data_IF_362652945085
#
_entry.id   IF_362652945085
#
_cell.length_a   1.000
_cell.length_b   1.000
_cell.length_c   1.000
_cell.angle_alpha   90.00
_cell.angle_beta   90.00
_cell.angle_gamma   90.00
#
_symmetry.space_group_name_H-M   'P 1'
#
loop_
_entity.id
_entity.type
_entity.pdbx_description
1 polymer ?
#
# COMPACT_ATOMS: atom_id res chain seq x y z
N UNK A 1 32.66 -3.13 -14.17
CA UNK A 1 32.62 -1.36 -14.40
C UNK A 1 31.19 -1.03 -14.01
N UNK A 2 31.42 -0.19 -12.73
CA UNK A 2 30.31 0.32 -11.79
C UNK A 2 29.66 1.38 -12.26
N UNK A 3 28.38 1.39 -12.83
CA UNK A 3 28.14 2.46 -13.61
C UNK A 3 27.84 3.60 -12.45
N UNK A 4 28.46 5.07 -12.32
CA UNK A 4 27.62 5.72 -11.18
C UNK A 4 26.18 6.06 -11.63
N UNK A 5 25.06 5.11 -10.69
CA UNK A 5 23.45 5.92 -10.84
C UNK A 5 23.65 7.60 -10.72
N UNK A 6 22.69 7.92 -11.93
CA UNK A 6 22.42 9.39 -11.48
C UNK A 6 21.74 9.76 -10.33
N UNK A 7 21.83 10.30 -9.63
CA UNK A 7 20.67 11.27 -8.49
C UNK A 7 19.48 11.12 -9.00
N UNK A 8 18.54 9.74 -8.40
CA UNK A 8 17.05 9.49 -8.74
C UNK A 8 16.21 10.34 -8.15
N UNK A 9 14.99 11.04 -8.52
CA UNK A 9 13.95 11.68 -7.81
C UNK A 9 13.58 10.61 -6.77
N UNK A 10 12.95 9.52 -6.62
CA UNK A 10 12.56 8.86 -5.47
C UNK A 10 12.66 7.43 -6.02
N UNK A 11 13.56 7.01 -4.41
CA UNK A 11 13.90 5.44 -4.46
C UNK A 11 12.56 4.87 -3.30
N UNK A 12 11.88 3.72 -4.22
CA UNK A 12 10.95 2.97 -3.34
C UNK A 12 11.42 1.76 -3.01
N UNK A 13 10.84 1.53 -1.93
CA UNK A 13 11.62 0.29 -1.39
C UNK A 13 10.74 -0.83 -1.04
N UNK A 14 10.22 -2.05 -1.33
CA UNK A 14 9.34 -2.64 -1.66
C UNK A 14 8.46 -2.64 -2.75
N UNK A 15 8.03 -3.75 -3.58
CA UNK A 15 7.34 -3.55 -4.52
C UNK A 15 6.12 -4.44 -4.37
N UNK A 16 5.48 -4.34 -3.52
CA UNK A 16 4.20 -4.64 -3.07
C UNK A 16 3.13 -3.34 -3.52
N UNK A 17 1.57 -3.94 -3.82
CA UNK A 17 0.65 -2.87 -4.17
C UNK A 17 0.76 -1.43 -3.78
N UNK A 18 1.26 -1.12 -2.68
CA UNK A 18 1.94 0.44 -2.52
C UNK A 18 2.93 0.47 -3.05
N UNK A 19 4.26 0.17 -2.99
CA UNK A 19 5.07 0.62 -3.70
C UNK A 19 5.08 0.77 -5.08
N UNK A 20 4.49 -0.48 -5.99
CA UNK A 20 4.17 -0.21 -7.65
C UNK A 20 3.12 0.80 -7.98
N UNK A 21 2.09 1.37 -6.68
CA UNK A 21 1.03 1.88 -7.40
C UNK A 21 1.79 3.68 -6.93
N UNK A 22 2.43 3.65 -6.20
CA UNK A 22 3.06 4.91 -5.84
C UNK A 22 4.04 5.31 -7.36
N UNK A 23 5.39 4.26 -7.28
CA UNK A 23 6.02 4.25 -8.42
C UNK A 23 5.29 4.62 -9.93
N UNK A 24 4.16 3.85 -10.26
CA UNK A 24 3.61 4.23 -11.46
C UNK A 24 2.70 5.80 -11.46
N UNK A 25 2.40 5.97 -10.26
CA UNK A 25 1.99 7.74 -10.10
C UNK A 25 3.04 8.55 -10.60
N UNK A 26 4.39 8.11 -10.04
CA UNK A 26 5.29 9.22 -9.71
C UNK A 26 5.93 9.28 -11.37
N UNK A 27 6.05 7.96 -11.87
CA UNK A 27 6.98 8.32 -13.35
C UNK A 27 5.71 8.85 -14.10
N UNK A 28 4.22 8.14 -14.03
CA UNK A 28 3.55 9.13 -15.04
C UNK A 28 3.72 10.55 -14.42
N UNK A 29 4.16 11.16 -13.36
CA UNK A 29 4.26 12.62 -13.16
C UNK A 29 5.59 13.16 -14.16
N UNK A 30 6.24 11.99 -14.38
CA UNK A 30 8.00 12.50 -14.86
C UNK A 30 8.97 12.28 -14.11
N UNK A 31 8.93 11.38 -12.59
CA UNK A 31 9.70 11.46 -11.96
C UNK A 31 10.37 10.90 -12.29
N UNK A 32 11.78 10.51 -11.61
CA UNK A 32 12.73 9.57 -11.94
C UNK A 32 12.47 8.39 -11.14
N UNK A 33 11.89 7.14 -11.04
CA UNK A 33 12.21 6.48 -9.90
C UNK A 33 12.77 5.19 -10.00
N UNK A 34 13.61 4.42 -9.02
CA UNK A 34 14.09 3.18 -9.05
C UNK A 34 12.91 3.01 -7.85
N UNK A 35 12.58 1.28 -8.04
CA UNK A 35 11.93 0.61 -7.11
C UNK A 35 13.09 -0.48 -6.62
N UNK A 36 13.10 -0.91 -5.19
CA UNK A 36 14.21 -2.00 -4.76
C UNK A 36 13.32 -3.02 -4.15
N UNK A 37 13.22 -4.32 -4.62
CA UNK A 37 12.18 -5.19 -4.47
C UNK A 37 12.78 -6.62 -3.61
N UNK A 38 13.05 -7.11 -2.90
CA UNK A 38 13.38 -8.80 -1.93
C UNK A 38 12.39 -9.77 -2.63
N UNK A 39 11.49 -9.70 -3.50
CA UNK A 39 10.56 -10.27 -3.91
C UNK A 39 9.39 -11.54 -3.13
N UNK A 40 9.80 -10.90 -1.67
CA UNK A 40 8.43 -11.45 -0.49
C UNK A 40 7.53 -10.94 -0.20
N UNK A 41 6.45 -11.13 -0.61
CA UNK A 41 5.18 -10.11 -0.60
C UNK A 41 4.75 -11.16 0.22
N UNK A 42 4.05 -10.31 1.52
CA UNK A 42 3.07 -11.08 2.84
C UNK A 42 1.86 -12.08 1.85
N UNK A 43 1.13 -11.73 0.59
CA UNK A 43 0.03 -12.28 0.39
C UNK A 43 0.25 -13.35 -0.43
N UNK A 44 1.61 -13.91 -0.40
CA UNK A 44 2.13 -15.15 -1.23
C UNK A 44 1.44 -16.41 -1.14
N UNK A 45 1.24 -16.51 0.22
CA UNK A 45 0.76 -17.92 0.47
C UNK A 45 -0.62 -18.22 -0.05
N UNK A 46 -1.13 -16.79 -0.13
CA UNK A 46 -3.04 -16.62 -0.87
C UNK A 46 -2.79 -17.60 -2.27
N UNK A 47 -3.82 -18.28 -2.36
CA UNK A 47 -4.27 -18.52 -3.96
C UNK A 47 -4.92 -17.64 -4.65
N UNK A 48 -5.88 -16.83 -4.43
CA UNK A 48 -6.84 -15.55 -4.53
C UNK A 48 -6.40 -14.07 -3.77
N UNK A 49 -6.72 -13.11 -4.15
CA UNK A 49 -7.13 -12.23 -3.66
C UNK A 49 -8.63 -11.57 -3.73
N UNK A 50 -9.11 -10.97 -2.85
CA UNK A 50 -10.67 -10.55 -2.86
C UNK A 50 -10.83 -8.90 -2.53
N UNK A 51 -11.98 -8.35 -3.19
CA UNK A 51 -12.41 -6.77 -2.50
C UNK A 51 -11.31 -6.02 -3.09
N UNK A 52 -11.11 -6.16 -4.21
CA UNK A 52 -10.43 -5.19 -5.72
C UNK A 52 -11.12 -4.96 -6.23
N UNK A 53 -12.27 -4.11 -6.47
CA UNK A 53 -13.25 -4.38 -7.52
C UNK A 53 -12.31 -4.11 -8.67
N UNK A 54 -12.72 -4.66 -9.92
CA UNK A 54 -12.44 -5.29 -11.23
C UNK A 54 -11.11 -6.15 -11.02
N UNK A 55 -10.28 -6.68 -9.85
CA UNK A 55 -9.96 -7.57 -9.56
C UNK A 55 -9.84 -8.65 -8.99
N UNK A 56 -11.13 -8.59 -8.09
CA UNK A 56 -11.39 -9.71 -7.57
C UNK A 56 -11.43 -11.25 -8.28
N UNK A 57 -10.52 -11.93 -7.34
CA UNK A 57 -10.24 -13.16 -7.81
C UNK A 57 -9.50 -13.47 -8.39
N UNK A 58 -8.41 -12.22 -8.42
CA UNK A 58 -7.00 -12.05 -9.04
C UNK A 58 -6.42 -12.91 -8.25
N UNK A 59 -5.40 -14.06 -8.47
CA UNK A 59 -3.74 -14.27 -7.57
C UNK A 59 -2.80 -13.41 -7.69
N UNK A 60 -3.07 -13.12 -6.13
CA UNK A 60 -1.98 -12.04 -5.74
C UNK A 60 -0.82 -11.68 -6.61
N UNK A 61 0.24 -12.74 -7.50
CA UNK A 61 1.18 -12.86 -7.73
C UNK A 61 0.99 -12.10 -9.09
N UNK A 62 -0.26 -12.59 -9.78
CA UNK A 62 -0.38 -12.09 -11.21
C UNK A 62 -0.69 -10.32 -11.18
N UNK A 63 -1.10 -9.98 -9.90
CA UNK A 63 -1.40 -8.51 -9.81
C UNK A 63 -0.32 -7.63 -9.71
N UNK A 64 0.91 -8.34 -9.04
CA UNK A 64 2.33 -7.78 -8.93
C UNK A 64 2.90 -7.79 -10.13
N UNK A 65 2.83 -8.86 -11.24
CA UNK A 65 3.38 -9.03 -12.57
C UNK A 65 2.56 -8.04 -13.29
N UNK A 66 1.57 -7.93 -13.53
CA UNK A 66 0.93 -6.63 -14.14
C UNK A 66 1.46 -5.60 -13.75
N UNK A 67 1.69 -4.76 -12.59
CA UNK A 67 1.85 -3.47 -12.29
C UNK A 67 3.34 -3.99 -12.78
N UNK A 68 4.67 -4.46 -12.62
CA UNK A 68 5.67 -4.28 -12.52
C UNK A 68 5.67 -3.95 -14.24
N UNK A 69 4.90 -4.78 -15.16
CA UNK A 69 4.58 -4.91 -16.61
C UNK A 69 3.97 -3.09 -17.15
N UNK A 70 3.50 -2.63 -16.50
CA UNK A 70 2.80 -1.26 -16.30
C UNK A 70 3.97 -0.57 -15.82
N UNK A 71 5.18 -0.49 -15.07
CA UNK A 71 6.10 0.31 -14.53
C UNK A 71 7.05 0.88 -15.80
N UNK A 72 7.67 -0.90 -16.38
CA UNK A 72 8.24 -0.69 -17.59
C UNK A 72 7.87 0.49 -18.44
N UNK A 73 6.97 0.67 -19.14
CA UNK A 73 5.95 1.33 -19.73
C UNK A 73 6.54 2.58 -20.12
N UNK A 74 6.72 3.17 -18.42
CA UNK A 74 7.32 4.29 -17.88
C UNK A 74 8.31 4.51 -17.56
N UNK A 75 9.52 3.41 -17.94
CA UNK A 75 11.02 3.75 -17.42
C UNK A 75 11.51 3.32 -16.17
N UNK A 76 10.77 3.21 -15.16
CA UNK A 76 10.83 2.53 -13.84
C UNK A 76 12.00 1.75 -13.72
N UNK A 77 13.13 1.58 -12.97
CA UNK A 77 14.03 0.70 -12.84
C UNK A 77 13.53 -0.12 -11.80
N UNK A 78 13.45 -1.65 -11.90
CA UNK A 78 13.10 -2.73 -11.00
C UNK A 78 14.25 -3.24 -10.81
N UNK A 79 14.82 -2.95 -9.24
CA UNK A 79 16.10 -3.80 -8.84
C UNK A 79 15.60 -4.87 -8.00
N UNK A 80 15.94 -5.97 -7.87
CA UNK A 80 15.53 -7.29 -7.38
C UNK A 80 16.85 -7.06 -6.31
N UNK A 81 16.36 -7.18 -5.02
CA UNK A 81 17.60 -6.53 -3.74
C UNK A 81 17.08 -6.39 -2.44
N UNK A 82 17.72 -6.38 -1.63
CA UNK A 82 17.31 -5.86 -0.53
C UNK A 82 18.15 -4.65 -0.39
N UNK A 83 17.55 -3.41 0.83
CA UNK A 83 18.12 -2.59 1.14
C UNK A 83 18.54 -2.68 2.76
N UNK A 84 19.54 -2.68 2.91
CA UNK A 84 19.92 -2.87 4.34
C UNK A 84 19.86 -1.57 5.15
N UNK A 85 19.93 -0.33 4.30
CA UNK A 85 20.64 0.48 5.22
C UNK A 85 20.18 2.00 4.19
N UNK A 86 19.51 3.27 5.20
CA UNK A 86 19.41 4.35 4.04
C UNK A 86 19.90 5.31 5.10
N UNK A 87 21.17 5.83 4.60
CA UNK A 87 21.69 7.42 5.13
C UNK A 87 21.12 8.67 5.10
N UNK A 88 20.87 9.30 5.43
CA UNK A 88 19.98 11.23 5.26
C UNK A 88 21.59 12.00 5.75
N UNK A 89 21.62 12.36 4.40
CA UNK A 89 22.79 13.67 4.23
C UNK A 89 22.38 14.82 5.05
N UNK A 90 20.86 15.21 5.35
CA UNK A 90 20.03 16.52 6.01
C UNK A 90 20.10 16.40 7.18
N UNK A 91 20.34 15.22 7.87
CA UNK A 91 20.14 15.07 9.07
C UNK A 91 21.74 14.60 9.55
N UNK A 92 22.67 14.65 9.05
CA UNK A 92 24.13 14.37 9.18
C UNK A 92 24.79 15.88 9.19
N UNK A 93 24.80 16.88 8.43
CA UNK A 93 24.69 17.98 8.12
C UNK A 93 24.46 18.89 9.62
N UNK A 94 23.24 18.68 9.87
CA UNK A 94 22.72 19.01 11.63
C UNK A 94 23.29 18.76 12.48
N UNK A 95 23.95 17.03 12.30
CA UNK A 95 24.57 16.93 13.68
C UNK A 95 25.56 17.49 13.91
N UNK A 96 26.60 17.50 12.66
CA UNK A 96 27.84 17.89 12.95
C UNK A 96 27.91 19.80 13.12
N UNK A 97 26.63 20.64 12.93
CA UNK A 97 26.92 21.97 13.44
C UNK A 97 26.45 22.12 14.28
N UNK A 98 25.53 21.06 14.82
CA UNK A 98 25.24 20.73 16.62
C UNK A 98 26.21 21.21 17.63
N UNK A 99 27.23 20.28 16.60
CA UNK A 99 29.25 19.56 17.49
C UNK A 99 29.61 20.99 17.81
N UNK A 100 29.84 22.16 16.65
CA UNK A 100 30.14 23.29 16.86
C UNK A 100 29.71 24.38 17.53
N UNK A 101 28.93 24.39 17.96
CA UNK A 101 27.99 25.37 18.62
C UNK A 101 27.71 24.86 20.04
N UNK A 102 28.72 24.66 21.37
CA UNK A 102 28.43 24.44 22.33
C UNK A 102 28.56 25.90 23.09
N UNK A 103 27.30 26.08 23.46
CA UNK A 103 27.13 27.36 24.17
C UNK A 103 25.99 28.56 23.55
N UNK A 104 24.36 28.59 23.55
CA UNK A 104 23.35 29.63 24.14
C UNK A 104 22.04 29.23 23.46
N UNK A 105 21.60 28.78 24.38
CA UNK A 105 19.84 28.88 24.53
C UNK A 105 19.34 29.28 23.69
N UNK A 106 18.44 29.80 22.63
CA UNK A 106 17.24 30.55 22.75
C UNK A 106 16.05 29.24 21.94
N UNK A 107 14.68 29.20 22.74
CA UNK A 107 14.10 28.85 21.88
C UNK A 107 13.29 29.58 20.88
N UNK A 108 13.21 29.06 20.15
CA UNK A 108 12.91 30.51 18.50
C UNK A 108 12.81 29.21 17.33
N UNK A 109 11.84 28.76 16.72
CA UNK A 109 11.66 28.67 15.94
C UNK A 109 12.07 29.30 14.35
N UNK A 110 13.26 28.57 14.38
CA UNK A 110 14.35 29.09 12.67
C UNK A 110 13.39 27.83 11.69
N UNK A 111 12.72 28.27 10.98
CA UNK A 111 12.88 27.88 9.15
C UNK A 111 13.85 28.01 8.79
N UNK A 112 15.47 27.31 9.32
CA UNK A 112 17.09 27.91 9.00
C UNK A 112 17.14 27.32 7.79
N UNK A 113 17.38 29.03 7.07
CA UNK A 113 18.49 28.85 5.79
C UNK A 113 19.52 27.66 5.33
N UNK A 114 18.63 26.87 4.86
CA UNK A 114 20.09 25.92 3.75
C UNK A 114 20.43 26.59 2.93
N UNK A 115 21.93 26.03 3.17
CA UNK A 115 23.22 27.18 2.25
C UNK A 115 22.53 26.17 1.36
N UNK A 116 22.13 27.06 0.39
CA UNK A 116 22.29 27.08 -1.15
C UNK A 116 23.45 26.13 -2.16
N UNK A 117 23.46 24.82 -2.33
CA UNK A 117 24.91 23.97 -2.97
C UNK A 117 24.06 22.39 -2.38
N UNK A 118 23.96 21.64 -1.49
CA UNK A 118 23.89 20.33 -1.11
C UNK A 118 22.36 20.02 -1.64
N UNK A 119 21.50 19.21 -2.35
CA UNK A 119 20.31 19.02 -2.36
C UNK A 119 20.33 18.17 -0.84
N UNK A 120 20.07 18.06 0.36
CA UNK A 120 19.85 16.75 0.85
C UNK A 120 18.78 15.79 0.58
N UNK A 121 19.52 14.45 0.43
CA UNK A 121 19.47 13.16 -0.28
C UNK A 121 19.85 11.97 0.71
N UNK A 122 19.30 10.97 -0.03
CA UNK A 122 19.68 9.79 0.64
C UNK A 122 20.73 9.06 -0.10
N UNK A 123 21.40 8.29 0.50
CA UNK A 123 21.98 6.64 0.29
C UNK A 123 21.71 5.91 0.28
N UNK A 124 20.48 5.10 -0.34
CA UNK A 124 20.18 3.70 -0.16
C UNK A 124 21.19 2.45 -0.53
N UNK A 125 21.87 1.85 0.18
CA UNK A 125 22.61 0.68 0.38
C UNK A 125 21.69 -0.26 0.16
N UNK A 126 22.24 -1.04 -1.20
CA UNK A 126 21.79 -2.41 -1.37
C UNK A 126 22.56 -3.79 -0.83
N UNK A 127 21.95 -5.03 0.03
CA UNK A 127 22.45 -5.52 0.36
C UNK A 127 23.45 -6.42 -0.60
N UNK A 128 24.92 -6.49 -0.81
CA UNK A 128 25.97 -6.78 -1.45
C UNK A 128 26.12 -6.05 -2.81
N UNK A 129 25.48 -5.02 -3.22
CA UNK A 129 24.79 -4.92 -4.40
C UNK A 129 25.59 -2.80 -4.38
N UNK A 130 24.97 -2.15 -5.31
CA UNK A 130 25.67 -1.01 -5.59
C UNK A 130 24.68 0.02 -4.52
N UNK A 131 25.30 1.03 -3.91
CA UNK A 131 24.41 2.49 -3.05
C UNK A 131 23.65 3.34 -4.19
N UNK A 132 22.37 3.66 -4.26
CA UNK A 132 21.43 4.41 -4.90
C UNK A 132 21.36 6.08 -4.21
N UNK A 133 21.46 6.67 -5.24
CA UNK A 133 20.76 7.95 -4.42
C UNK A 133 19.96 8.41 -4.94
N UNK A 134 18.84 9.34 -3.85
CA UNK A 134 17.52 9.58 -3.99
C UNK A 134 17.64 10.93 -3.30
N UNK A 135 16.66 11.48 -3.83
CA UNK A 135 16.24 12.96 -3.54
C UNK A 135 15.15 12.81 -2.18
N UNK A 136 14.15 11.61 -2.57
CA UNK A 136 12.65 10.90 -1.30
C UNK A 136 13.23 9.77 -1.54
N UNK A 137 12.64 9.08 -0.37
CA UNK A 137 12.57 7.69 -0.20
C UNK A 137 11.04 7.51 0.06
N UNK A 138 10.24 6.30 -0.39
CA UNK A 138 9.30 5.77 0.14
C UNK A 138 9.41 4.79 0.79
N UNK A 139 8.97 3.71 1.62
CA UNK A 139 8.93 2.94 2.61
C UNK A 139 7.64 2.30 2.27
N UNK A 140 7.95 1.12 1.45
CA UNK A 140 6.65 0.08 1.16
C UNK A 140 6.64 -1.48 1.67
N UNK A 141 7.79 -1.83 2.47
CA UNK A 141 8.43 -3.24 2.78
C UNK A 141 7.53 -3.95 3.53
N UNK A 142 5.98 -3.39 3.65
CA UNK A 142 4.78 -3.98 4.72
C UNK A 142 5.32 -4.83 5.87
N UNK A 143 4.50 -5.84 6.66
CA UNK A 143 4.65 -6.68 7.38
C UNK A 143 5.16 -7.82 7.15
N UNK A 144 5.32 -8.92 8.35
CA UNK A 144 5.57 -10.35 8.32
C UNK A 144 4.05 -10.80 9.33
N UNK A 145 3.72 -11.43 9.58
CA UNK A 145 2.41 -12.49 9.94
C UNK A 145 3.38 -13.59 10.86
N UNK A 146 3.63 -13.28 12.16
CA UNK A 146 4.36 -14.42 13.22
C UNK A 146 2.78 -15.18 13.52
N UNK A 147 3.16 -16.50 12.94
CA UNK A 147 2.19 -17.63 13.66
C UNK A 147 2.41 -18.08 14.62
N UNK A 148 0.99 -18.58 15.55
CA UNK A 148 1.73 -19.59 16.84
C UNK A 148 2.51 -20.70 16.75
N UNK A 149 2.85 -21.14 17.35
CA UNK A 149 3.38 -22.44 17.08
C UNK A 149 2.72 -23.94 17.52
N UNK A 150 1.41 -23.67 17.20
CA UNK A 150 0.60 -25.08 16.89
C UNK A 150 1.29 -25.62 15.93
N UNK A 151 1.11 -26.88 15.86
CA UNK A 151 1.46 -27.91 14.92
C UNK A 151 0.45 -27.57 13.51
N UNK A 152 0.25 -27.64 12.76
CA UNK A 152 -0.19 -28.00 11.30
C UNK A 152 -0.44 -26.30 11.05
N UNK A 153 -0.50 -25.51 11.76
CA UNK A 153 -0.58 -23.91 11.75
C UNK A 153 -0.29 -23.38 10.52
N UNK A 154 1.53 -23.38 10.71
CA UNK A 154 2.23 -23.08 9.35
C UNK A 154 1.88 -23.74 7.98
N UNK A 155 1.68 -24.92 8.11
CA UNK A 155 1.57 -25.36 6.65
C UNK A 155 0.15 -25.41 6.66
N UNK A 156 -1.21 -25.21 7.26
CA UNK A 156 -2.85 -24.73 6.55
C UNK A 156 -2.68 -22.70 6.19
N UNK A 157 -1.17 -22.03 6.31
CA UNK A 157 -1.70 -20.88 6.35
C UNK A 157 -1.84 -20.52 5.05
N UNK A 158 -3.13 -19.88 4.71
CA UNK A 158 -3.03 -18.97 3.04
C UNK A 158 -3.50 -20.01 2.46
N UNK A 159 -4.41 -21.20 3.16
CA UNK A 159 -5.31 -21.96 2.50
C UNK A 159 -6.59 -22.02 2.90
N UNK A 160 -6.74 -22.42 4.53
CA UNK A 160 -7.70 -23.42 5.45
C UNK A 160 -7.50 -22.91 6.70
N UNK A 161 -5.84 -22.39 6.67
CA UNK A 161 -6.16 -21.28 8.26
C UNK A 161 -5.55 -19.93 7.42
N UNK A 162 -7.00 -19.15 7.95
CA UNK A 162 -6.91 -17.76 7.43
C UNK A 162 -6.77 -16.55 8.57
N UNK A 163 -6.58 -15.22 7.91
CA UNK A 163 -6.94 -14.43 8.68
C UNK A 163 -8.04 -13.07 9.16
N UNK A 164 -7.97 -13.04 7.65
CA UNK A 164 -8.97 -11.76 7.23
C UNK A 164 -10.79 -12.66 6.93
N UNK A 165 -11.26 -12.39 7.75
CA UNK A 165 -12.94 -12.66 6.86
C UNK A 165 -13.62 -11.88 5.37
N UNK A 166 -13.58 -10.98 5.68
CA UNK A 166 -13.37 -9.57 4.19
C UNK A 166 -12.40 -10.72 2.86
N UNK A 167 -11.23 -11.17 3.17
CA UNK A 167 -10.82 -11.32 2.41
C UNK A 167 -10.72 -12.92 1.81
N UNK A 168 -11.33 -13.85 2.46
CA UNK A 168 -11.42 -15.08 2.39
C UNK A 168 -12.88 -15.89 3.25
N UNK A 169 -13.78 -15.41 3.95
CA UNK A 169 -14.95 -15.75 4.66
C UNK A 169 -15.96 -15.94 3.84
N UNK A 170 -16.10 -15.56 2.42
CA UNK A 170 -16.74 -16.03 1.27
C UNK A 170 -16.42 -17.07 0.72
N UNK A 171 -15.48 -17.48 0.77
CA UNK A 171 -15.10 -18.97 0.08
C UNK A 171 -15.37 -20.03 1.17
N UNK A 172 -15.35 -19.78 2.36
CA UNK A 172 -15.30 -20.91 3.11
C UNK A 172 -17.23 -20.70 4.01
N UNK A 173 -17.90 -19.48 3.01
CA UNK A 173 -19.03 -19.54 3.97
C UNK A 173 -19.79 -20.82 4.56
N UNK A 174 -20.86 -21.07 4.94
CA UNK A 174 -22.09 -21.52 5.44
C UNK A 174 -21.66 -23.01 6.00
N UNK A 175 -19.81 -23.29 6.09
CA UNK A 175 -19.17 -24.34 6.40
C UNK A 175 -18.98 -24.30 8.13
N UNK A 176 -18.26 -25.38 8.58
CA UNK A 176 -17.89 -25.20 10.14
C UNK A 176 -16.59 -24.48 10.28
N UNK A 177 -16.65 -23.08 10.82
CA UNK A 177 -15.76 -22.19 11.01
C UNK A 177 -15.35 -22.56 12.71
N UNK A 178 -13.65 -22.11 12.20
CA UNK A 178 -12.90 -22.20 13.88
C UNK A 178 -12.29 -20.85 13.71
N UNK A 179 -12.20 -20.44 15.34
CA UNK A 179 -11.27 -19.15 15.81
C UNK A 179 -10.31 -20.23 16.48
N UNK A 180 -8.90 -19.89 16.53
CA UNK A 180 -7.33 -19.73 17.65
C UNK A 180 -7.96 -18.51 18.54
N UNK A 181 -8.24 -18.80 19.51
CA UNK A 181 -7.71 -18.11 20.81
C UNK A 181 -6.36 -17.38 21.37
N UNK A 182 -5.41 -16.84 20.38
CA UNK A 182 -4.05 -16.53 20.65
C UNK A 182 -4.18 -14.87 20.54
N UNK A 183 -4.54 -14.25 20.66
CA UNK A 183 -5.16 -12.99 20.50
C UNK A 183 -6.32 -12.48 21.25
N UNK A 184 -5.93 -11.20 21.85
CA UNK A 184 -7.21 -10.27 22.57
C UNK A 184 -9.00 -10.38 21.57
N UNK A 185 -8.33 -10.17 20.60
CA UNK A 185 -9.14 -9.88 19.58
C UNK A 185 -9.82 -11.16 18.51
N UNK A 186 -9.54 -12.13 19.09
CA UNK A 186 -10.18 -13.71 18.66
C UNK A 186 -11.62 -13.60 19.35
N UNK A 187 -12.29 -13.06 20.33
CA UNK A 187 -13.50 -12.82 20.59
C UNK A 187 -14.26 -11.88 19.61
N UNK A 188 -13.93 -11.27 19.41
CA UNK A 188 -14.24 -9.95 18.11
C UNK A 188 -14.14 -10.90 16.56
N UNK A 189 -13.43 -11.60 16.72
CA UNK A 189 -13.34 -11.74 15.34
C UNK A 189 -14.42 -13.19 15.01
N UNK A 190 -14.32 -13.72 16.34
CA UNK A 190 -15.80 -14.96 16.14
C UNK A 190 -17.06 -14.58 16.25
N UNK A 191 -17.08 -13.41 16.99
CA UNK A 191 -18.53 -12.72 16.68
C UNK A 191 -18.71 -12.12 15.02
N UNK A 192 -17.91 -11.61 14.70
CA UNK A 192 -17.87 -11.15 13.41
C UNK A 192 -18.27 -12.22 11.52
N UNK A 193 -17.13 -13.57 12.42
CA UNK A 193 -17.37 -14.66 11.61
C UNK A 193 -18.85 -15.22 11.63
N UNK A 194 -19.79 -15.35 12.31
CA UNK A 194 -21.04 -15.38 12.50
C UNK A 194 -21.98 -14.22 11.11
N UNK A 195 -21.30 -13.38 10.45
CA UNK A 195 -22.04 -12.75 8.67
C UNK A 195 -21.05 -13.74 8.24
N UNK A 196 -20.45 -15.32 7.91
CA UNK A 196 -20.50 -15.83 7.20
C UNK A 196 -20.63 -17.76 7.17
N UNK A 197 -21.08 -17.59 8.96
CA UNK A 197 -21.11 -19.21 9.18
C UNK A 197 -21.83 -19.21 9.77
N UNK A 198 -23.28 -19.63 10.34
CA UNK A 198 -23.95 -20.27 11.13
C UNK A 198 -23.02 -21.58 12.30
N UNK A 199 -22.36 -21.76 11.87
CA UNK A 199 -21.56 -23.01 12.83
C UNK A 199 -20.05 -22.52 13.15
N UNK A 200 -19.82 -21.60 14.13
CA UNK A 200 -18.61 -20.71 14.69
C UNK A 200 -18.07 -21.31 15.96
N UNK A 201 -17.38 -21.52 16.18
CA UNK A 201 -16.51 -22.26 17.43
C UNK A 201 -15.39 -21.72 18.28
N UNK A 202 -15.22 -21.03 18.56
CA UNK A 202 -13.83 -20.32 19.41
C UNK A 202 -13.29 -21.31 20.03
N UNK A 203 -12.00 -21.37 19.63
CA UNK A 203 -11.02 -22.25 20.71
C UNK A 203 -10.27 -21.57 21.70
N UNK A 204 -10.48 -21.06 22.56
CA UNK A 204 -10.19 -20.19 23.75
C UNK A 204 -8.38 -20.22 23.85
N UNK A 205 -7.71 -21.76 24.03
CA UNK A 205 -6.42 -22.11 24.06
C UNK A 205 -5.39 -21.08 25.19
N UNK A 206 -5.11 -20.01 24.88
CA UNK A 206 -4.15 -19.50 25.79
C UNK A 206 -5.41 -18.12 25.81
N UNK A 207 -6.52 -17.76 25.12
CA UNK A 207 -7.33 -16.77 26.23
C UNK A 207 -8.26 -16.94 26.85
N UNK A 208 -8.46 -16.25 27.76
CA UNK A 208 -9.44 -16.30 29.10
C UNK A 208 -10.92 -15.40 28.69
N UNK A 209 -12.03 -16.03 27.72
CA UNK A 209 -13.19 -14.81 27.57
C UNK A 209 -13.18 -14.58 28.42
N UNK A 210 -13.46 -13.04 29.31
CA UNK A 210 -14.57 -12.71 30.38
C UNK A 210 -15.82 -13.20 30.02
N UNK A 211 -16.86 -12.91 31.60
CA UNK A 211 -18.07 -13.17 31.63
C UNK A 211 -18.92 -12.55 30.66
N UNK A 212 -18.72 -11.58 30.21
CA UNK A 212 -19.29 -10.10 28.94
C UNK A 212 -19.23 -11.15 27.61
N UNK A 213 -18.03 -11.33 27.54
CA UNK A 213 -17.64 -11.92 26.33
C UNK A 213 -18.17 -13.29 25.81
N UNK A 214 -18.37 -13.88 26.96
CA UNK A 214 -19.07 -15.34 26.45
C UNK A 214 -20.65 -15.19 26.95
N UNK A 215 -21.32 -13.93 27.36
CA UNK A 215 -22.61 -13.91 27.02
C UNK A 215 -22.52 -13.19 25.50
N UNK A 216 -22.06 -12.63 25.15
CA UNK A 216 -22.08 -12.04 23.58
C UNK A 216 -21.84 -13.18 22.48
N UNK A 217 -21.10 -13.84 22.67
CA UNK A 217 -20.42 -15.13 22.04
C UNK A 217 -22.14 -16.09 22.37
N UNK A 218 -22.61 -16.27 23.41
CA UNK A 218 -23.63 -17.17 23.09
C UNK A 218 -25.00 -16.80 23.11
N UNK A 219 -25.22 -15.56 22.84
CA UNK A 219 -26.29 -14.74 22.26
C UNK A 219 -25.89 -14.58 21.04
N UNK A 220 -24.86 -14.43 20.05
CA UNK A 220 -25.00 -14.89 18.89
C UNK A 220 -24.76 -16.37 18.17
N UNK A 221 -24.76 -17.28 18.84
CA UNK A 221 -24.44 -18.49 18.72
C UNK A 221 -23.57 -19.45 18.44
N UNK A 222 -22.42 -18.65 19.33
CA UNK A 222 -20.88 -19.16 18.92
C UNK A 222 -20.53 -20.13 20.26
N UNK A 223 -19.80 -21.22 19.96
CA UNK A 223 -19.43 -21.99 20.97
C UNK A 223 -18.38 -22.21 21.29
N UNK A 224 -18.28 -22.25 22.54
CA UNK A 224 -16.77 -22.40 22.83
C UNK A 224 -16.41 -23.71 22.94
N UNK A 225 -15.10 -24.21 22.41
CA UNK A 225 -14.45 -25.35 22.62
C UNK A 225 -12.97 -25.01 23.92
N UNK A 226 -13.58 -25.54 25.37
CA UNK A 226 -12.68 -25.27 26.19
C UNK A 226 -11.20 -25.75 26.08
N UNK A 227 -10.32 -25.75 26.81
CA UNK A 227 -9.24 -26.48 26.63
C UNK A 227 -7.97 -26.16 25.16
N UNK A 228 -7.12 -26.17 25.88
CA UNK A 228 -5.50 -25.87 24.81
C UNK A 228 -6.16 -26.45 23.83
N UNK A 229 -5.48 -25.60 22.70
CA UNK A 229 -4.74 -26.77 21.39
C UNK A 229 -3.58 -27.23 21.05
N UNK A 230 -3.82 -28.31 20.95
CA UNK A 230 -2.98 -29.43 20.73
C UNK A 230 -2.49 -29.16 19.08
N UNK A 231 -3.39 -29.54 18.24
CA UNK A 231 -2.83 -29.82 16.68
C UNK A 231 -3.96 -29.20 15.52
N UNK A 232 -3.62 -28.32 14.51
CA UNK A 232 -4.74 -29.06 13.63
C UNK A 232 -4.80 -30.53 12.88
N UNK A 233 -5.57 -31.14 12.87
CA UNK A 233 -5.65 -32.37 12.13
C UNK A 233 -5.72 -31.95 10.79
N UNK A 234 -5.14 -32.23 9.62
CA UNK A 234 -5.10 -32.37 8.31
C UNK A 234 -5.06 -33.98 8.02
N UNK A 235 -5.91 -34.15 7.17
CA UNK A 235 -5.99 -35.37 6.05
C UNK A 235 -6.12 -35.24 4.57
N UNK A 236 -5.85 -35.77 3.72
CA UNK A 236 -6.05 -35.23 1.79
C UNK A 236 -5.97 -33.91 1.84
N UNK A 237 -5.28 -33.15 2.58
CA UNK A 237 -4.28 -32.10 1.89
C UNK A 237 -5.19 -31.23 2.76
N UNK A 238 -6.63 -31.39 3.52
CA UNK A 238 -7.59 -30.52 3.67
C UNK A 238 -7.02 -30.33 5.37
N UNK A 239 -7.50 -29.04 6.25
CA UNK A 239 -8.47 -29.26 7.27
C UNK A 239 -9.36 -30.21 7.93
N UNK A 240 -9.27 -30.57 8.55
CA UNK A 240 -10.28 -31.83 9.21
C UNK A 240 -10.67 -31.41 10.46
N UNK A 241 -10.00 -30.71 10.99
CA UNK A 241 -10.48 -30.03 12.42
C UNK A 241 -9.68 -29.72 13.79
N UNK A 242 -9.59 -29.26 14.54
CA UNK A 242 -8.94 -28.85 15.89
C UNK A 242 -8.96 -30.06 17.01
N UNK A 243 -7.66 -30.71 17.02
CA UNK A 243 -7.14 -31.39 18.30
C UNK A 243 -6.84 -30.56 19.75
N UNK A 244 -7.76 -30.57 20.71
CA UNK A 244 -7.75 -30.27 22.02
C UNK A 244 -6.04 -31.49 22.89
N UNK A 245 -6.04 -30.28 23.71
CA UNK A 245 -5.01 -31.44 24.87
C UNK A 245 -5.69 -32.55 25.67
N UNK A 246 -7.05 -32.60 25.37
CA UNK A 246 -7.25 -34.24 25.39
C UNK A 246 -7.71 -34.68 24.90
N UNK A 247 -7.51 -34.63 23.73
CA UNK A 247 -7.62 -35.35 22.45
C UNK A 247 -8.61 -35.67 21.66
N UNK A 248 -9.54 -34.59 22.12
CA UNK A 248 -10.65 -34.59 21.62
C UNK A 248 -10.76 -33.66 20.11
N UNK A 249 -11.36 -34.47 18.98
CA UNK A 249 -11.00 -33.20 17.95
C UNK A 249 -12.62 -32.94 17.56
N UNK A 250 -12.56 -31.65 17.12
CA UNK A 250 -13.64 -30.80 16.79
C UNK A 250 -13.35 -30.22 15.54
N UNK A 251 -14.61 -31.03 14.08
CA UNK A 251 -14.26 -30.90 13.38
C UNK A 251 -14.31 -29.24 12.81
N UNK A 252 -13.69 -28.95 11.88
CA UNK A 252 -13.97 -27.94 11.22
C UNK A 252 -13.40 -27.67 9.82
N UNK A 253 -13.97 -27.23 8.91
CA UNK A 253 -13.45 -26.88 7.41
C UNK A 253 -12.50 -25.88 7.19
N UNK A 254 -12.82 -24.84 8.13
CA UNK A 254 -11.55 -24.04 8.10
C UNK A 254 -11.33 -23.08 9.61
N UNK A 255 -9.77 -22.39 9.87
CA UNK A 255 -9.84 -21.86 11.19
C UNK A 255 -9.46 -20.32 10.85
N UNK A 256 -9.78 -19.62 11.20
CA UNK A 256 -9.16 -18.18 11.45
C UNK A 256 -8.04 -18.03 12.70
N UNK A 257 -7.23 -16.88 12.60
CA UNK A 257 -5.89 -16.80 13.79
C UNK A 257 -5.85 -15.28 13.63
N UNK A 258 -5.69 -14.73 14.82
CA UNK A 258 -5.20 -13.53 14.42
C UNK A 258 -3.52 -13.83 14.74
N UNK A 259 -2.95 -13.53 13.42
CA UNK A 259 -1.08 -13.42 13.61
C UNK A 259 -0.46 -12.68 14.18
N UNK A 260 0.35 -12.29 15.14
CA UNK A 260 1.62 -11.51 15.64
C UNK A 260 1.80 -10.32 14.09
N UNK A 261 1.22 -9.23 14.11
CA UNK A 261 1.62 -8.74 12.77
C UNK A 261 3.32 -7.83 13.28
N UNK A 262 4.10 -7.66 12.51
CA UNK A 262 5.39 -7.01 12.99
C UNK A 262 5.50 -6.39 11.67
N UNK A 263 5.88 -5.15 11.87
CA UNK A 263 5.73 -4.48 10.78
C UNK A 263 7.73 -4.61 9.83
N UNK A 264 7.78 -4.34 9.12
CA UNK A 264 9.08 -4.81 8.07
C UNK A 264 9.94 -3.08 8.42
N UNK A 265 10.12 -2.26 9.46
CA UNK A 265 10.13 -1.06 9.92
C UNK A 265 11.89 -0.44 10.00
N UNK A 266 12.21 -1.84 10.08
CA UNK A 266 13.57 -1.34 10.87
C UNK A 266 14.43 -0.32 9.98
N UNK A 267 14.63 -0.02 8.41
CA UNK A 267 14.60 1.19 7.69
C UNK A 267 14.34 2.73 8.26
N UNK A 268 13.34 2.17 9.13
CA UNK A 268 12.24 4.06 9.13
C UNK A 268 12.71 4.14 10.76
N UNK A 269 13.15 2.90 11.51
CA UNK A 269 13.81 3.33 12.44
C UNK A 269 14.81 3.77 12.76
N UNK A 270 15.91 3.85 12.07
CA UNK A 270 16.68 3.80 11.91
C UNK A 270 17.10 5.42 11.14
N UNK A 271 16.23 5.72 10.54
CA UNK A 271 16.13 7.23 9.86
C UNK A 271 15.13 7.84 11.23
N UNK A 272 15.04 7.31 12.08
CA UNK A 272 14.79 8.26 13.40
C UNK A 272 13.13 8.61 13.85
N UNK A 273 12.05 7.71 12.66
CA UNK A 273 10.79 7.94 12.29
C UNK A 273 9.85 7.65 13.86
N UNK A 274 9.15 8.80 13.89
CA UNK A 274 8.33 8.65 15.23
C UNK A 274 7.55 7.31 15.10
N UNK A 275 6.97 6.69 16.75
CA UNK A 275 6.12 5.63 16.09
C UNK A 275 4.50 6.02 17.42
N UNK A 276 3.85 5.45 17.05
CA UNK A 276 2.64 5.07 17.74
C UNK A 276 2.63 4.44 19.22
N UNK A 277 1.60 4.37 19.80
CA UNK A 277 1.88 3.53 21.20
C UNK A 277 1.59 1.86 20.97
N UNK A 278 1.71 1.64 19.76
CA UNK A 278 1.18 0.19 18.76
C UNK A 278 3.06 0.06 18.48
N UNK A 279 3.86 0.65 18.28
CA UNK A 279 4.70 0.48 17.86
C UNK A 279 4.83 0.85 16.32
N UNK A 280 3.90 1.18 15.65
CA UNK A 280 3.40 1.15 14.99
C UNK A 280 4.43 3.31 13.95
N UNK A 281 4.95 2.89 12.63
CA UNK A 281 5.44 4.01 12.40
C UNK A 281 4.15 5.40 12.05
N UNK A 282 4.36 6.71 12.29
CA UNK A 282 3.35 7.60 12.15
C UNK A 282 3.55 8.28 10.99
N UNK A 283 1.96 8.45 10.78
CA UNK A 283 2.10 8.71 8.78
C UNK A 283 1.07 10.03 9.10
N UNK A 284 1.41 10.81 8.66
CA UNK A 284 0.00 11.96 8.22
C UNK A 284 -0.71 11.09 7.36
N UNK A 285 -1.98 11.82 6.61
CA UNK A 285 -3.19 10.80 6.13
C UNK A 285 -2.73 10.86 4.26
N UNK A 286 -1.39 11.64 4.31
CA UNK A 286 -0.90 11.75 3.38
C UNK A 286 0.86 10.25 2.82
N UNK A 287 0.68 9.59 4.19
CA UNK A 287 2.05 9.08 4.32
C UNK A 287 3.72 9.49 4.78
N UNK A 288 3.23 10.78 4.94
CA UNK A 288 4.77 11.38 5.30
C UNK A 288 4.97 11.03 6.98
N UNK A 289 6.28 10.40 6.61
CA UNK A 289 6.94 10.71 8.38
C UNK A 289 7.08 11.82 8.75
N UNK A 290 7.93 11.77 9.98
CA UNK A 290 8.48 12.36 10.78
C UNK A 290 9.44 12.75 10.63
N UNK A 291 10.27 11.90 9.48
CA UNK A 291 11.85 12.23 9.24
C UNK A 291 11.36 13.19 8.01
N UNK A 292 11.83 14.53 7.91
CA UNK A 292 12.29 15.06 6.56
C UNK A 292 12.56 14.03 5.17
N UNK A 293 11.95 14.11 4.37
CA UNK A 293 11.92 13.31 2.80
C UNK A 293 11.46 12.00 2.52
N UNK A 294 11.21 11.19 3.69
CA UNK A 294 10.84 10.15 3.94
C UNK A 294 9.23 9.64 4.20
N UNK A 295 8.81 8.91 3.21
CA UNK A 295 7.28 8.36 3.68
C UNK A 295 7.03 7.02 3.52
N UNK A 296 5.71 6.61 4.47
CA UNK A 296 5.63 5.32 4.53
C UNK A 296 4.67 5.12 3.80
N UNK A 297 3.95 3.96 3.21
CA UNK A 297 2.44 3.48 2.57
C UNK A 297 2.88 1.83 2.97
N UNK A 298 1.41 1.89 3.16
CA UNK A 298 1.19 -0.34 2.80
C UNK A 298 1.33 -0.70 4.30
N UNK A 299 1.36 -1.80 4.17
CA UNK A 299 1.63 -2.67 6.05
C UNK A 299 2.44 -2.35 6.81
N UNK A 300 3.42 -1.47 6.28
CA UNK A 300 4.31 -1.01 7.31
C UNK A 300 4.04 0.20 7.69
N UNK A 301 3.10 1.34 7.42
CA UNK A 301 2.49 1.87 8.29
C UNK A 301 1.08 1.64 9.18
N UNK A 302 0.37 0.52 7.76
CA UNK A 302 -0.80 0.47 8.37
C UNK A 302 -1.37 -1.55 8.25
N UNK A 303 -1.36 -2.37 9.32
CA UNK A 303 -1.09 -3.56 9.35
C UNK A 303 -2.86 -4.03 8.69
N UNK A 304 -3.95 -3.27 8.90
CA UNK A 304 -5.03 -3.51 8.53
C UNK A 304 -5.04 -3.34 6.73
N UNK A 305 -4.48 -2.31 6.12
CA UNK A 305 -4.13 -2.28 4.94
C UNK A 305 -4.66 -3.41 3.80
N UNK A 306 -5.88 -3.83 3.21
CA UNK A 306 -6.04 -4.73 2.05
C UNK A 306 -5.32 -4.02 0.71
N UNK A 307 -5.33 -5.02 -0.24
CA UNK A 307 -4.35 -4.69 -1.36
C UNK A 307 -4.91 -3.24 -1.86
N UNK A 308 -6.36 -3.01 -1.87
CA UNK A 308 -6.70 -1.95 -2.39
C UNK A 308 -6.39 -0.68 -1.97
N UNK A 309 -6.67 -0.70 -0.19
CA UNK A 309 -5.85 -0.17 0.26
C UNK A 309 -4.62 0.37 0.55
N UNK A 310 -3.59 -0.46 0.76
CA UNK A 310 -2.19 -0.03 -0.08
C UNK A 310 -1.66 -0.14 -0.97
N UNK A 311 -2.47 0.14 -2.54
CA UNK A 311 -2.63 0.99 -3.41
C UNK A 311 -2.52 2.25 -3.30
N UNK A 312 -3.92 2.73 -2.60
CA UNK A 312 -4.86 4.00 -2.11
C UNK A 312 -3.76 4.61 -1.39
N UNK A 313 -2.83 4.22 -0.45
CA UNK A 313 -2.30 4.96 0.21
C UNK A 313 -0.64 4.71 -0.61
N UNK A 314 -0.40 4.19 -1.51
CA UNK A 314 0.91 4.51 -2.25
C UNK A 314 0.69 5.74 -3.73
N UNK A 315 -0.27 5.82 -3.84
CA UNK A 315 -0.95 7.03 -4.76
C UNK A 315 -1.09 7.92 -4.28
N UNK A 316 -1.76 8.10 -2.49
CA UNK A 316 -1.44 9.34 -1.62
C UNK A 316 -0.19 10.04 -1.32
N UNK A 317 1.11 8.95 -1.16
CA UNK A 317 2.38 8.84 -1.16
C UNK A 317 3.27 9.62 -2.33
N UNK A 318 2.85 8.97 -3.24
CA UNK A 318 3.59 9.97 -4.41
C UNK A 318 2.50 11.11 -4.64
N UNK A 319 1.62 11.09 -4.81
CA UNK A 319 0.94 12.76 -4.70
C UNK A 319 1.91 13.79 -3.75
N UNK A 320 1.98 13.00 -2.34
CA UNK A 320 2.51 14.16 -1.68
C UNK A 320 3.95 14.37 -1.86
N UNK A 321 4.76 13.35 -2.49
CA UNK A 321 6.04 13.37 -2.76
C UNK A 321 6.46 14.17 -4.26
N UNK A 322 5.86 14.24 -4.92
CA UNK A 322 5.62 14.79 -6.53
C UNK A 322 5.43 16.36 -5.92
N UNK A 323 4.19 16.88 -5.14
CA UNK A 323 4.05 18.16 -4.51
C UNK A 323 5.46 18.54 -3.50
N UNK A 324 6.16 17.74 -2.90
CA UNK A 324 7.09 18.03 -1.93
C UNK A 324 8.52 18.35 -2.95
N UNK A 325 8.71 17.43 -3.98
CA UNK A 325 9.48 17.98 -5.25
C UNK A 325 9.58 19.41 -5.57
N UNK A 326 7.98 19.55 -6.37
CA UNK A 326 7.91 20.61 -7.03
C UNK A 326 8.15 21.75 -6.09
N UNK A 327 7.73 22.22 -4.85
CA UNK A 327 8.25 22.92 -3.98
C UNK A 327 9.87 23.28 -3.59
N UNK A 328 10.36 22.28 -3.64
CA UNK A 328 11.93 22.22 -3.58
C UNK A 328 12.40 22.76 -4.87
N UNK A 329 11.83 22.52 -6.14
CA UNK A 329 12.45 23.26 -7.85
C UNK A 329 11.90 24.55 -7.37
N UNK A 330 11.21 24.87 -6.94
CA UNK A 330 10.68 26.34 -6.84
C UNK A 330 11.45 27.25 -5.92
N UNK A 331 11.94 27.07 -5.26
CA UNK A 331 12.53 27.30 -4.01
C UNK A 331 14.42 27.55 -4.47
N UNK A 332 14.63 26.67 -5.71
CA UNK A 332 15.73 26.36 -5.96
C UNK A 332 15.80 27.75 -7.21
N UNK A 333 14.69 27.21 -8.31
CA UNK A 333 14.64 28.23 -9.21
C UNK A 333 14.30 29.92 -8.55
N UNK A 334 13.27 30.47 -7.55
CA UNK A 334 13.71 31.55 -6.95
C UNK A 334 14.94 32.00 -6.66
N UNK A 335 15.79 30.82 -5.71
CA UNK A 335 16.99 31.69 -5.46
C UNK A 335 17.91 31.81 -6.53
N UNK A 336 18.03 31.17 -7.65
CA UNK A 336 18.66 30.75 -9.10
C UNK A 336 18.66 32.28 -9.83
N UNK A 337 16.83 32.58 -9.47
CA UNK A 337 16.94 33.62 -10.33
C UNK A 337 17.03 35.39 -9.77
N UNK A 338 16.68 35.07 -8.39
CA UNK A 338 17.59 35.74 -7.43
C UNK A 338 19.30 36.25 -7.08
N UNK A 339 20.06 35.37 -7.98
CA UNK A 339 21.28 35.16 -7.92
C UNK A 339 21.54 36.08 -9.09
N UNK A 340 20.63 36.24 -10.13
CA UNK A 340 20.91 36.55 -11.57
C UNK A 340 21.39 35.35 -12.40
N UNK A 341 21.33 33.68 -12.32
CA UNK A 341 21.78 33.00 -12.53
C UNK A 341 21.03 32.57 -13.54
N UNK A 342 19.55 32.98 -13.83
CA UNK A 342 19.02 32.65 -15.02
C UNK A 342 19.23 34.12 -16.08
N UNK A 343 20.18 33.57 -16.79
CA UNK A 343 20.16 34.16 -17.94
C UNK A 343 19.16 33.90 -19.48
N UNK A 344 18.21 34.72 -19.55
CA UNK A 344 16.94 34.70 -20.30
C UNK A 344 17.70 33.49 -21.49
N UNK A 345 16.96 32.45 -21.54
CA UNK A 345 16.41 31.68 -22.75
C UNK A 345 15.98 32.77 -23.50
N UNK A 346 16.71 33.23 -25.01
CA UNK A 346 16.24 33.50 -26.26
C UNK A 346 14.56 33.27 -26.77
N UNK A 347 13.70 31.91 -26.48
CA UNK A 347 13.01 31.71 -26.59
C UNK A 347 11.45 32.37 -26.46
N UNK A 348 11.59 33.12 -25.53
CA UNK A 348 10.23 33.85 -24.70
C UNK A 348 10.04 35.35 -25.67
N UNK A 349 10.70 35.92 -26.45
CA UNK A 349 10.84 37.13 -26.96
C UNK A 349 9.35 37.15 -27.96
N UNK A 350 7.98 36.86 -27.24
CA UNK A 350 7.03 37.29 -27.76
C UNK A 350 6.80 38.28 -28.43
N UNK A 351 6.81 38.83 -29.08
CA UNK A 351 6.96 40.79 -29.84
C UNK A 351 5.53 40.85 -29.48
N UNK A 352 5.02 41.79 -28.60
CA UNK A 352 3.61 41.90 -28.48
C UNK A 352 3.73 43.53 -29.34
N UNK A 353 3.92 43.35 -30.89
CA UNK A 353 3.83 44.20 -31.95
C UNK A 353 2.59 44.85 -32.27
N UNK A 354 2.64 46.14 -31.91
CA UNK A 354 1.46 47.34 -32.13
C UNK A 354 1.13 46.78 -33.04
N UNK A 355 -0.44 46.98 -33.17
CA UNK A 355 -0.79 47.26 -34.85
C UNK A 355 -0.63 48.70 -35.15
N UNK A 356 0.27 48.65 -36.35
CA UNK A 356 -0.35 50.45 -37.68
C UNK A 356 -0.86 49.84 -38.33
N UNK A 357 -2.17 50.12 -38.89
CA UNK A 357 -2.59 49.48 -40.26
C UNK A 357 -1.86 49.20 -41.35
N UNK A 358 -1.94 49.17 -42.69
CA UNK A 358 -2.16 49.45 -43.76
C UNK A 358 -3.19 49.15 -45.16
N UNK A 359 -4.08 48.95 -45.30
CA UNK A 359 -5.22 48.86 -46.05
C UNK A 359 -4.58 47.67 -47.54
N UNK A 360 -5.10 47.40 -48.31
CA UNK A 360 -4.55 46.71 -49.64
C UNK A 360 -5.13 45.08 -50.17
N UNK A 361 -6.26 45.30 -50.71
CA UNK A 361 -6.49 44.00 -51.91
C UNK A 361 -6.35 42.28 -51.61
N UNK A 362 -7.60 42.01 -52.14
CA UNK A 362 -7.95 40.55 -51.93
C UNK A 362 -7.16 40.37 -53.31
N UNK A 363 -7.09 39.28 -53.66
CA UNK A 363 -7.08 37.82 -54.64
C UNK A 363 -7.76 36.75 -54.41
N UNK A 364 -8.48 36.38 -54.87
CA UNK A 364 -8.66 34.58 -54.91
C UNK A 364 -7.84 33.67 -55.04
N UNK A 365 -7.92 32.35 -54.87
CA UNK A 365 -7.88 31.20 -55.99
C UNK A 365 -7.84 30.24 -55.20
N UNK A 366 -9.13 29.28 -54.95
CA UNK A 366 -9.08 28.08 -55.37
C UNK A 366 -8.45 27.00 -54.75
N UNK A 367 -9.21 26.17 -54.07
CA UNK A 367 -9.52 24.87 -53.66
C UNK A 367 -8.82 23.27 -54.10
N UNK A 368 -8.40 22.86 -53.14
CA UNK A 368 -8.74 21.41 -53.04
C UNK A 368 -8.55 20.53 -51.81
N UNK A 369 -9.36 19.16 -52.59
CA UNK A 369 -10.69 18.69 -51.33
C UNK A 369 -9.65 17.85 -50.46
N UNK A 370 -9.92 17.43 -49.22
CA UNK A 370 -9.87 16.34 -48.21
C UNK A 370 -11.06 15.45 -47.71
N UNK A 371 -10.90 14.47 -47.35
CA UNK A 371 -12.03 13.46 -47.55
C UNK A 371 -12.82 13.33 -46.12
N UNK A 372 -14.31 13.72 -45.94
CA UNK A 372 -15.08 13.66 -44.97
C UNK A 372 -15.29 12.11 -44.47
N UNK A 373 -14.90 11.98 -43.67
CA UNK A 373 -15.95 11.04 -42.53
C UNK A 373 -17.02 10.97 -41.94
N UNK A 374 -17.86 10.40 -42.24
CA UNK A 374 -19.41 10.23 -42.05
C UNK A 374 -19.46 9.90 -40.80
N UNK A 375 -20.35 10.60 -39.99
CA UNK A 375 -20.77 10.08 -38.56
C UNK A 375 -22.41 9.63 -39.11
N UNK A 376 -22.24 8.42 -38.86
CA UNK A 376 -23.72 7.67 -38.59
C UNK A 376 -24.30 7.86 -37.29
N UNK A 377 -25.52 8.31 -37.49
CA UNK A 377 -26.48 8.82 -36.73
C UNK A 377 -27.79 7.32 -36.31
N UNK A 378 -27.18 6.23 -35.89
CA UNK A 378 -28.47 5.20 -35.98
C UNK A 378 -29.34 5.42 -34.08
N UNK A 379 -30.54 5.63 -35.19
CA UNK A 379 -31.67 6.08 -33.94
C UNK A 379 -32.53 4.52 -33.50
N UNK A 380 -31.82 3.75 -32.55
CA UNK A 380 -31.97 2.82 -31.90
C UNK A 380 -33.52 2.90 -30.86
N UNK A 381 -34.77 2.75 -31.41
CA UNK A 381 -35.66 2.87 -30.35
C UNK A 381 -35.78 1.51 -28.96
N UNK A 382 -36.22 2.23 -28.03
CA UNK A 382 -36.62 1.08 -26.86
C UNK A 382 -37.88 1.07 -26.78
N UNK A 383 -37.93 -0.10 -27.13
CA UNK A 383 -39.30 -1.04 -26.87
C UNK A 383 -39.23 -1.34 -25.24
N UNK A 384 -39.86 -0.94 -24.77
CA UNK A 384 -40.22 -1.01 -23.12
C UNK A 384 -40.55 -3.07 -23.01
N UNK A 385 -40.04 -3.10 -21.88
CA UNK A 385 -40.32 -4.44 -20.97
C UNK A 385 -41.83 -4.15 -19.45
N UNK A 386 -42.82 -4.28 -20.20
CA UNK A 386 -44.34 -4.34 -19.09
C UNK A 386 -43.89 -5.38 -18.11
N UNK A 387 -44.29 -4.28 -16.69
CA UNK A 387 -44.55 -5.00 -15.26
C UNK A 387 -45.96 -5.91 -15.38
N UNK A 388 -45.52 -7.17 -15.12
CA UNK A 388 -46.66 -8.10 -14.80
C UNK A 388 -46.60 -8.88 -13.57
N UNK A 389 -47.87 -8.04 -12.83
CA UNK A 389 -47.58 -8.62 -11.39
C UNK A 389 -48.94 -9.16 -11.60
N UNK A 390 -48.53 -10.75 -10.79
CA UNK A 390 -49.43 -12.03 -10.69
C UNK A 390 -49.24 -11.97 -9.36
N UNK A 391 -50.15 -11.26 -8.45
CA UNK A 391 -50.55 -12.09 -7.12
C UNK A 391 -51.60 -13.59 -7.20
N UNK A 392 -50.62 -14.17 -6.38
CA UNK A 392 -51.33 -15.47 -6.50
C UNK A 392 -51.47 -15.99 -4.73
N UNK A 393 -52.84 -15.90 -4.55
CA UNK A 393 -53.48 -16.18 -3.16
C UNK A 393 -53.28 -17.87 -3.16
N UNK A 394 -53.16 -18.26 -2.32
CA UNK A 394 -53.36 -20.12 -2.00
C UNK A 394 -53.33 -20.57 -0.34
N UNK A 395 -54.54 -20.53 -0.31
CA UNK A 395 -54.78 -20.98 1.42
C UNK A 395 -54.65 -22.59 1.14
N UNK A 396 -54.24 -22.97 2.15
CA UNK A 396 -54.89 -24.33 3.12
C UNK A 396 -53.99 -25.68 3.12
N UNK A 397 -53.82 -26.06 4.69
CA UNK A 397 -53.75 -27.32 5.43
C UNK A 397 -52.30 -27.11 5.70
#
# INVERSE_FOLDING_TARGET
MGGVHGVTDVVVVGAGAAGLNAALVLARARRSVTVVDDGAPRNAPAAHMHGYLSRDGMPPAALLEVGRAELARYGVELINGQVDRIEDHGRAAHAEDRGRDGGRGAAGQAVGDRPAGLVPGFTVHLAGGPALRARRVLVATGLRDELPGIPGVRERWGRDLLHCPYCHGYEVRDQPLGVLGTHPGAVAHALLLRQWSDDVVLFPHTLEPTGAERERLAARGVRIAEGAVKRLVVADDRLRGVELAEGQVVPRAAVFVFPRMVPRDALLTELGCERDEGGWVMTDASGRTSAPGVWAAGNVADPRAQVVTAAGMGAAAAFAMNHDLVDEEIERAVAAHRAGELAHSPADAVVVGGAAGATGEAQEAAAAAGPTASVGTGTGTCTGFGADSGVVHGSGA
#
